data_IF_145720371411
#
_entry.id   IF_145720371411
#
_cell.length_a   1.000
_cell.length_b   1.000
_cell.length_c   1.000
_cell.angle_alpha   90.00
_cell.angle_beta   90.00
_cell.angle_gamma   90.00
#
_symmetry.space_group_name_H-M   'P 1'
#
loop_
_entity.id
_entity.type
_entity.pdbx_description
1 polymer ?
#
# COMPACT_ATOMS: atom_id res chain seq x y z
N UNK A 1 56.73 -15.38 48.00
CA UNK A 1 57.31 -15.91 49.50
C UNK A 1 55.78 -15.16 50.19
N UNK A 2 55.08 -15.82 50.76
CA UNK A 2 53.44 -15.42 51.73
C UNK A 2 53.43 -14.77 52.44
N UNK A 3 52.53 -13.92 53.20
CA UNK A 3 52.18 -13.57 54.23
C UNK A 3 51.67 -11.91 54.16
N UNK A 4 50.44 -11.11 54.60
CA UNK A 4 49.17 -12.25 55.26
C UNK A 4 49.64 -11.34 56.34
N UNK A 5 48.12 -10.66 56.85
CA UNK A 5 47.99 -9.86 58.31
C UNK A 5 47.95 -8.72 58.22
N UNK A 6 47.01 -7.13 58.30
CA UNK A 6 46.29 -7.52 59.35
C UNK A 6 45.45 -5.96 59.51
N UNK A 7 44.22 -6.09 59.76
CA UNK A 7 43.26 -5.69 59.84
C UNK A 7 42.94 -4.66 61.14
N UNK A 8 42.59 -3.99 61.75
CA UNK A 8 41.38 -3.62 62.49
C UNK A 8 41.32 -2.04 63.12
N UNK A 9 40.09 -1.47 63.80
CA UNK A 9 39.58 -0.85 63.19
C UNK A 9 39.15 0.52 63.71
N UNK A 10 38.59 2.02 63.07
CA UNK A 10 38.25 2.88 63.50
C UNK A 10 36.61 3.06 63.90
N UNK A 11 36.61 3.69 64.49
CA UNK A 11 35.21 3.79 65.54
C UNK A 11 34.12 4.92 64.83
N UNK A 12 32.90 4.83 64.16
CA UNK A 12 31.79 4.97 63.98
C UNK A 12 31.75 6.72 64.94
N UNK A 13 31.42 7.95 64.35
CA UNK A 13 31.15 8.66 65.11
C UNK A 13 29.62 9.41 63.93
N UNK A 14 28.29 9.51 64.92
CA UNK A 14 27.18 10.04 64.76
C UNK A 14 27.53 11.20 64.84
N UNK A 15 26.41 12.06 63.27
CA UNK A 15 26.13 12.96 63.31
C UNK A 15 25.32 13.26 61.98
N UNK A 16 23.89 13.24 62.14
CA UNK A 16 23.19 14.10 61.13
C UNK A 16 23.41 14.72 60.89
N UNK A 17 23.15 15.84 59.16
CA UNK A 17 22.28 16.83 59.12
C UNK A 17 20.79 16.24 58.71
N UNK A 18 19.52 17.01 59.04
CA UNK A 18 18.54 16.96 59.04
C UNK A 18 18.84 17.15 56.91
N UNK A 19 17.85 16.14 56.09
CA UNK A 19 17.45 16.17 54.86
C UNK A 19 16.33 17.45 54.82
N UNK A 20 16.31 18.15 53.97
CA UNK A 20 15.45 19.25 53.48
C UNK A 20 14.28 18.26 52.46
N UNK A 21 12.21 18.66 53.16
CA UNK A 21 11.60 18.12 52.33
C UNK A 21 11.05 17.92 51.09
N UNK A 22 10.80 16.30 50.52
CA UNK A 22 10.33 15.80 49.85
C UNK A 22 10.00 17.35 48.43
N UNK A 23 10.24 17.13 47.57
CA UNK A 23 10.48 16.80 46.11
C UNK A 23 8.69 16.27 45.42
N UNK A 24 8.02 16.36 45.52
CA UNK A 24 7.16 15.12 44.69
C UNK A 24 7.24 15.13 42.97
N UNK A 25 8.71 14.24 42.49
CA UNK A 25 8.31 13.93 41.51
C UNK A 25 7.10 12.82 41.01
N UNK A 26 6.05 13.47 40.26
CA UNK A 26 4.88 12.71 39.72
C UNK A 26 5.73 12.21 39.01
N UNK A 27 6.39 10.88 39.64
CA UNK A 27 6.36 9.91 38.75
C UNK A 27 4.74 9.32 37.79
N UNK A 28 4.70 9.73 37.08
CA UNK A 28 3.24 9.09 36.48
C UNK A 28 4.14 8.04 35.55
N UNK A 29 3.90 7.15 36.24
CA UNK A 29 3.88 5.40 35.49
C UNK A 29 3.22 5.19 34.49
N UNK A 30 3.75 5.45 33.39
CA UNK A 30 2.38 4.93 32.02
C UNK A 30 2.45 3.41 32.43
N UNK A 31 1.30 2.63 32.59
CA UNK A 31 0.70 1.76 32.62
C UNK A 31 1.59 0.68 31.58
N UNK A 32 2.68 0.28 31.49
CA UNK A 32 3.23 -1.09 31.12
C UNK A 32 2.53 -1.88 30.95
N UNK A 33 1.84 -2.80 30.61
CA UNK A 33 1.10 -4.01 30.66
C UNK A 33 -0.36 -3.57 30.78
N UNK A 34 -1.42 -2.61 29.50
CA UNK A 34 -2.40 -3.24 28.99
C UNK A 34 -2.75 -3.82 27.99
N UNK A 35 -2.93 -5.16 28.23
CA UNK A 35 -3.14 -6.35 27.20
C UNK A 35 -4.16 -6.31 25.81
N UNK A 36 -5.41 -5.19 26.77
CA UNK A 36 -6.62 -4.88 25.72
C UNK A 36 -6.37 -3.37 25.92
N UNK A 37 -7.26 -2.93 24.78
CA UNK A 37 -7.46 -1.73 24.20
C UNK A 37 -8.19 -0.89 25.46
N UNK A 38 -9.28 -1.88 25.61
CA UNK A 38 -10.30 -1.10 26.90
C UNK A 38 -9.61 -0.39 28.23
N UNK A 39 -8.72 -0.96 28.82
CA UNK A 39 -7.86 -0.96 29.83
C UNK A 39 -6.64 0.48 29.72
N UNK A 40 -6.69 0.78 27.98
CA UNK A 40 -5.55 2.06 27.67
C UNK A 40 -6.37 2.77 27.56
N UNK A 41 -8.14 3.02 26.66
CA UNK A 41 -8.69 3.89 26.62
C UNK A 41 -9.13 4.46 28.55
N UNK A 42 -9.36 3.35 29.55
CA UNK A 42 -9.75 3.77 30.78
C UNK A 42 -8.60 4.79 31.62
N UNK A 43 -7.14 3.91 31.17
CA UNK A 43 -6.06 4.99 31.60
C UNK A 43 -6.08 6.54 31.25
N UNK A 44 -5.94 6.09 29.48
CA UNK A 44 -6.05 8.08 28.95
C UNK A 44 -7.27 8.52 29.54
N UNK A 45 -8.42 7.78 30.29
CA UNK A 45 -9.31 8.91 31.00
C UNK A 45 -9.16 9.16 32.24
N UNK A 46 -8.26 8.56 32.55
CA UNK A 46 -7.65 8.84 34.40
C UNK A 46 -6.45 10.32 33.90
N UNK A 47 -6.44 10.55 33.07
CA UNK A 47 -4.80 11.55 32.91
C UNK A 47 -5.28 13.34 32.90
N UNK A 48 -4.65 13.57 34.29
CA UNK A 48 -6.01 15.22 33.99
C UNK A 48 -5.24 16.32 33.00
N UNK A 49 -6.80 17.09 33.02
CA UNK A 49 -7.05 17.88 31.83
C UNK A 49 -6.27 19.29 32.59
N UNK A 50 -5.34 19.41 31.18
CA UNK A 50 -4.56 20.94 31.47
C UNK A 50 -5.49 22.09 31.49
N UNK A 51 -5.13 22.62 32.31
CA UNK A 51 -6.01 24.64 32.52
C UNK A 51 -4.85 25.26 31.29
N UNK A 52 -5.85 26.38 30.88
CA UNK A 52 -5.62 27.10 29.44
C UNK A 52 -3.78 27.17 29.92
N UNK A 53 -4.19 27.92 31.35
CA UNK A 53 -3.13 28.83 32.01
C UNK A 53 -1.54 27.80 31.69
N UNK A 54 -1.70 26.29 32.15
CA UNK A 54 -0.92 24.80 32.13
C UNK A 54 -0.28 24.67 30.67
N UNK A 55 -1.35 25.02 29.90
CA UNK A 55 -1.37 24.79 28.11
C UNK A 55 -0.49 25.55 27.41
N UNK A 56 -0.28 27.04 27.93
CA UNK A 56 -0.04 28.09 27.07
C UNK A 56 1.48 27.98 27.50
N UNK A 57 1.94 28.14 29.22
CA UNK A 57 2.78 27.70 30.04
C UNK A 57 3.88 26.41 29.15
N UNK A 58 3.02 25.49 29.61
CA UNK A 58 3.80 24.27 28.32
C UNK A 58 4.59 24.44 26.99
N UNK A 59 3.16 25.03 26.51
CA UNK A 59 3.89 25.37 24.62
C UNK A 59 4.56 26.60 24.87
N UNK A 60 4.79 27.09 25.61
CA UNK A 60 5.83 28.07 25.28
C UNK A 60 7.28 27.36 25.91
N UNK A 61 7.38 26.75 26.67
CA UNK A 61 8.56 26.25 27.24
C UNK A 61 9.01 25.38 26.22
N UNK A 62 7.88 24.37 25.55
CA UNK A 62 8.72 23.32 24.28
C UNK A 62 8.80 24.43 22.64
N UNK A 63 8.06 25.48 22.93
CA UNK A 63 9.02 26.36 21.89
C UNK A 63 10.20 27.10 22.17
N UNK A 64 10.36 27.70 23.43
CA UNK A 64 11.46 28.18 23.73
C UNK A 64 13.07 27.59 24.55
N UNK A 65 12.71 26.23 24.50
CA UNK A 65 13.19 25.33 24.99
C UNK A 65 13.40 23.79 24.51
N UNK A 66 12.68 23.30 23.96
CA UNK A 66 12.97 22.29 22.97
C UNK A 66 12.59 21.28 24.04
N UNK A 67 11.62 21.61 25.06
CA UNK A 67 11.00 20.70 26.25
C UNK A 67 10.51 19.23 26.28
N UNK A 68 11.53 18.34 25.88
CA UNK A 68 10.76 16.82 25.46
C UNK A 68 9.19 16.62 26.95
N UNK A 69 9.64 17.32 28.03
CA UNK A 69 8.58 16.60 29.17
C UNK A 69 7.61 17.78 29.15
N UNK A 70 7.52 19.01 28.76
CA UNK A 70 6.88 19.82 28.62
C UNK A 70 5.69 19.28 27.04
N UNK A 71 6.17 18.88 25.87
CA UNK A 71 5.94 18.07 24.99
C UNK A 71 5.27 16.62 25.04
N UNK A 72 5.88 15.64 26.41
CA UNK A 72 4.59 14.86 26.71
C UNK A 72 3.54 15.08 27.74
N UNK A 73 4.10 15.81 28.59
CA UNK A 73 2.56 16.25 29.00
C UNK A 73 1.46 16.81 28.54
N UNK A 74 1.93 17.43 27.70
CA UNK A 74 0.82 18.36 26.37
C UNK A 74 -0.20 17.05 25.47
N UNK A 75 1.06 16.18 24.94
CA UNK A 75 0.57 15.34 24.79
C UNK A 75 -0.66 13.73 25.30
N UNK A 76 0.07 14.00 26.17
CA UNK A 76 -0.33 12.53 27.50
C UNK A 76 -1.82 13.68 27.40
N UNK A 77 -2.35 14.84 28.24
CA UNK A 77 -3.20 15.22 28.60
C UNK A 77 -4.67 15.24 27.24
N UNK A 78 -4.01 15.09 26.24
CA UNK A 78 -4.98 15.58 25.29
C UNK A 78 -5.44 13.65 24.57
N UNK A 79 -4.83 12.62 24.86
CA UNK A 79 -4.83 11.60 24.63
C UNK A 79 -6.38 11.37 24.72
N UNK A 80 -7.36 11.34 25.38
CA UNK A 80 -9.06 11.60 25.51
C UNK A 80 -9.78 12.20 24.22
N UNK A 81 -9.07 13.18 23.14
CA UNK A 81 -9.55 13.72 22.31
C UNK A 81 -9.30 12.76 21.28
N UNK A 82 -8.17 12.28 20.96
CA UNK A 82 -7.52 11.37 20.04
C UNK A 82 -9.02 9.96 19.84
N UNK A 83 -8.90 9.51 21.26
CA UNK A 83 -9.70 8.51 21.22
C UNK A 83 -11.34 8.88 20.76
N UNK A 84 -11.98 9.91 21.26
CA UNK A 84 -12.80 10.49 20.73
C UNK A 84 -12.89 11.17 19.24
N UNK A 85 -12.13 10.63 18.31
CA UNK A 85 -11.85 11.65 16.95
C UNK A 85 -11.75 9.91 16.47
N UNK A 86 -11.21 9.10 16.44
CA UNK A 86 -11.09 7.87 16.30
C UNK A 86 -11.82 6.78 16.18
N UNK A 87 -13.03 6.85 17.66
CA UNK A 87 -14.28 6.24 17.23
C UNK A 87 -15.05 6.79 15.80
N UNK A 88 -15.26 7.30 15.53
CA UNK A 88 -15.38 8.06 14.38
C UNK A 88 -15.64 7.28 12.53
N UNK A 89 -14.14 6.59 13.28
CA UNK A 89 -13.87 6.04 12.00
C UNK A 89 -13.69 4.55 12.03
N UNK A 90 -14.44 4.23 12.73
CA UNK A 90 -14.09 2.52 13.14
C UNK A 90 -15.76 1.78 11.93
N UNK A 91 -16.65 2.16 11.48
CA UNK A 91 -16.83 2.03 10.33
C UNK A 91 -16.47 1.70 8.76
N UNK A 92 -14.77 1.76 8.84
CA UNK A 92 -13.87 1.54 7.94
C UNK A 92 -13.59 0.05 8.00
N UNK A 93 -13.68 -0.53 8.85
CA UNK A 93 -13.34 -2.24 9.15
C UNK A 93 -11.76 -2.02 9.52
N UNK A 94 -11.15 -1.00 9.47
CA UNK A 94 -9.64 -0.96 10.32
C UNK A 94 -9.89 -1.41 12.20
N UNK A 95 -8.82 -1.89 12.62
CA UNK A 95 -8.24 -1.86 14.35
C UNK A 95 -8.28 -0.49 15.07
N UNK A 96 -9.38 -0.62 15.97
CA UNK A 96 -9.35 0.72 16.74
C UNK A 96 -8.28 1.35 17.34
N UNK A 97 -7.43 0.03 17.50
CA UNK A 97 -5.91 0.32 18.15
C UNK A 97 -5.01 1.25 17.10
N UNK A 98 -5.22 0.82 16.04
CA UNK A 98 -4.47 1.91 14.92
C UNK A 98 -4.59 2.83 14.47
N UNK A 99 -6.28 3.03 14.27
CA UNK A 99 -7.03 4.77 14.09
C UNK A 99 -6.31 5.14 15.56
N UNK A 100 -6.24 4.97 16.42
CA UNK A 100 -5.73 5.38 18.07
C UNK A 100 -4.31 6.21 17.83
N UNK A 101 -3.40 5.10 17.56
CA UNK A 101 -1.98 5.50 16.96
C UNK A 101 -2.06 6.17 16.26
N UNK A 102 -2.53 6.25 14.86
CA UNK A 102 -2.56 7.10 13.46
C UNK A 102 -2.89 8.57 14.38
N UNK A 103 -3.90 8.61 15.05
CA UNK A 103 -4.39 10.13 15.69
C UNK A 103 -3.43 10.42 16.51
N UNK A 104 -1.92 9.44 17.43
CA UNK A 104 -1.81 9.91 18.17
C UNK A 104 -0.38 10.74 17.76
N UNK A 105 -0.02 10.04 16.71
CA UNK A 105 1.04 10.79 16.06
C UNK A 105 0.61 11.90 15.00
N UNK A 106 -0.72 12.16 14.48
CA UNK A 106 -1.50 13.88 14.03
C UNK A 106 -1.07 15.03 15.65
N UNK A 107 -1.98 13.90 16.80
CA UNK A 107 -1.56 14.62 18.20
C UNK A 107 0.07 15.11 18.32
N UNK A 108 1.33 14.39 18.32
CA UNK A 108 2.33 14.75 18.21
C UNK A 108 3.01 15.82 17.16
N UNK A 109 2.54 16.03 15.95
CA UNK A 109 2.85 16.21 14.86
C UNK A 109 2.01 17.72 15.45
N UNK A 110 0.67 17.84 15.98
CA UNK A 110 0.12 19.57 16.22
C UNK A 110 0.60 20.10 17.09
N UNK A 111 1.21 19.41 18.45
CA UNK A 111 2.07 19.74 19.64
C UNK A 111 3.50 20.24 19.12
N UNK A 112 4.40 19.54 18.34
CA UNK A 112 5.33 19.89 17.78
C UNK A 112 5.34 21.43 16.87
N UNK A 113 4.15 21.70 15.96
CA UNK A 113 3.85 22.77 15.52
C UNK A 113 3.06 24.21 15.81
N UNK A 114 2.32 23.82 17.21
CA UNK A 114 1.52 24.73 17.96
C UNK A 114 2.01 25.85 18.47
N UNK A 115 1.59 27.11 17.93
CA UNK A 115 1.88 28.47 18.34
C UNK A 115 0.61 29.01 19.92
N UNK A 116 1.53 29.11 20.81
CA UNK A 116 0.71 29.21 21.80
C UNK A 116 0.48 30.96 21.82
N UNK A 117 0.84 31.80 20.86
CA UNK A 117 0.42 33.36 21.17
C UNK A 117 -0.74 33.31 19.86
N UNK A 118 -1.10 32.62 19.59
CA UNK A 118 -2.49 32.55 18.26
C UNK A 118 -3.71 32.88 19.04
N UNK A 119 -3.41 32.94 20.53
CA UNK A 119 -4.73 32.49 21.51
C UNK A 119 -5.94 31.63 21.40
N UNK A 120 -5.73 30.70 20.76
CA UNK A 120 -6.82 29.02 20.09
C UNK A 120 -6.17 28.18 21.06
N UNK A 121 -6.56 27.51 21.43
CA UNK A 121 -6.82 26.35 22.37
C UNK A 121 -5.86 25.01 21.91
N UNK A 122 -5.23 24.43 22.05
CA UNK A 122 -4.29 23.38 21.17
C UNK A 122 -5.30 22.17 20.69
N UNK A 123 -6.30 21.93 21.70
CA UNK A 123 -7.31 20.92 21.36
C UNK A 123 -7.89 21.53 19.79
N UNK A 124 -8.39 22.86 19.63
CA UNK A 124 -8.95 23.41 18.41
C UNK A 124 -8.34 23.14 17.17
N UNK A 125 -6.82 23.39 17.35
CA UNK A 125 -5.62 23.35 16.27
C UNK A 125 -5.21 21.51 16.43
N UNK A 126 -5.39 21.18 17.03
CA UNK A 126 -4.88 19.82 17.24
C UNK A 126 -6.12 18.81 16.54
N UNK A 127 -7.12 19.31 16.43
CA UNK A 127 -8.28 18.09 15.69
C UNK A 127 -7.91 18.24 13.93
N UNK A 128 -7.46 19.22 13.75
CA UNK A 128 -7.30 18.83 12.08
C UNK A 128 -5.94 17.91 12.19
N UNK A 129 -4.74 18.12 12.42
CA UNK A 129 -3.87 17.24 12.33
C UNK A 129 -4.36 15.59 12.67
N UNK A 130 -5.45 15.55 13.73
CA UNK A 130 -5.27 14.40 14.58
C UNK A 130 -6.41 13.67 12.99
N UNK A 131 -7.70 14.21 12.40
CA UNK A 131 -8.50 13.77 11.60
C UNK A 131 -7.41 13.42 10.09
N UNK A 132 -6.27 14.44 10.27
CA UNK A 132 -5.69 14.35 8.81
C UNK A 132 -4.77 12.95 8.95
N UNK A 133 -4.54 12.73 10.24
CA UNK A 133 -3.44 11.59 10.05
C UNK A 133 -4.27 10.29 10.00
N UNK A 134 -5.40 10.07 10.55
CA UNK A 134 -6.58 9.40 10.81
C UNK A 134 -6.95 9.24 9.09
N UNK A 135 -6.99 10.02 8.68
CA UNK A 135 -7.63 10.02 7.12
C UNK A 135 -6.76 9.33 6.07
N UNK A 136 -5.35 9.84 6.26
CA UNK A 136 -4.34 9.09 5.50
C UNK A 136 -3.92 7.61 5.67
N UNK A 137 -4.26 7.38 7.00
CA UNK A 137 -3.93 5.86 7.22
C UNK A 137 -5.29 4.89 6.72
N UNK A 138 -6.33 5.75 6.86
CA UNK A 138 -7.71 4.94 6.33
C UNK A 138 -7.62 5.06 4.88
N UNK A 139 -7.20 5.63 4.04
CA UNK A 139 -7.04 5.69 2.19
C UNK A 139 -6.00 4.59 2.24
N UNK A 140 -5.01 5.01 3.59
CA UNK A 140 -3.92 3.78 2.87
C UNK A 140 -4.15 2.56 3.16
N UNK A 141 -5.02 2.12 3.89
CA UNK A 141 -5.06 0.63 4.60
C UNK A 141 -6.35 0.47 4.23
N UNK A 142 -7.30 1.05 4.04
CA UNK A 142 -9.02 0.37 3.73
C UNK A 142 -9.12 -0.87 3.03
N UNK A 143 -8.01 -1.25 2.21
CA UNK A 143 -8.46 -2.24 1.00
C UNK A 143 -7.06 -2.62 0.92
N UNK A 144 -6.54 -4.14 0.61
CA UNK A 144 -5.46 -4.85 0.29
C UNK A 144 -4.78 -4.22 -0.75
N UNK A 145 -5.28 -4.09 -1.84
CA UNK A 145 -5.05 -3.69 -3.35
C UNK A 145 -4.79 -1.58 -3.38
N UNK A 146 -3.96 -1.08 -3.03
CA UNK A 146 -3.66 0.33 -3.44
C UNK A 146 -3.93 0.95 -4.15
N UNK A 147 -4.44 1.75 -4.58
CA UNK A 147 -4.80 2.14 -5.88
C UNK A 147 -4.67 4.02 -5.69
N UNK A 148 -3.93 4.17 -6.45
CA UNK A 148 -3.78 6.17 -6.43
C UNK A 148 -5.25 6.49 -6.39
N UNK A 149 -5.00 7.61 -5.41
CA UNK A 149 -6.20 8.70 -5.00
C UNK A 149 -5.93 10.08 -5.56
N UNK A 150 -7.13 10.64 -6.22
CA UNK A 150 -7.23 12.12 -6.75
C UNK A 150 -7.73 12.65 -5.51
N UNK A 151 -7.34 13.93 -5.42
CA UNK A 151 -8.37 14.72 -4.42
C UNK A 151 -9.76 14.78 -4.47
N UNK A 152 -10.14 14.44 -5.92
CA UNK A 152 -11.75 13.70 -5.81
C UNK A 152 -12.07 12.47 -5.19
N UNK A 153 -11.39 11.80 -5.46
CA UNK A 153 -11.43 10.19 -4.86
C UNK A 153 -11.38 10.51 -3.64
N UNK A 154 -10.48 11.34 -2.40
CA UNK A 154 -10.76 11.36 -0.83
C UNK A 154 -12.04 12.21 -0.54
N UNK A 155 -12.56 13.15 -1.30
CA UNK A 155 -13.99 14.04 -1.17
C UNK A 155 -14.96 12.89 -0.80
N UNK A 156 -14.95 11.51 -2.15
CA UNK A 156 -15.84 11.07 -2.75
C UNK A 156 -15.78 9.90 -1.41
N UNK A 157 -14.78 9.09 -0.93
CA UNK A 157 -14.43 8.22 -0.30
C UNK A 157 -15.02 8.45 1.69
N UNK A 158 -14.83 9.48 2.31
CA UNK A 158 -15.49 10.09 3.56
C UNK A 158 -16.83 10.58 3.19
N UNK A 159 -16.79 11.34 2.21
CA UNK A 159 -18.56 11.39 1.73
C UNK A 159 -19.91 10.66 1.32
N UNK A 160 -19.23 9.56 0.76
CA UNK A 160 -19.68 8.83 0.19
C UNK A 160 -20.66 7.67 1.22
N UNK A 161 -19.45 7.37 1.95
CA UNK A 161 -19.83 6.13 2.76
C UNK A 161 -20.63 6.74 4.20
N UNK A 162 -20.37 8.17 4.41
CA UNK A 162 -21.19 8.71 5.32
C UNK A 162 -22.84 8.86 5.12
N UNK A 163 -22.91 9.14 3.70
CA UNK A 163 -24.44 9.16 3.12
C UNK A 163 -25.22 7.51 2.62
N UNK A 164 -24.28 6.53 2.40
CA UNK A 164 -24.69 5.61 2.25
C UNK A 164 -24.79 4.61 3.57
N UNK A 165 -26.64 4.85 3.96
CA UNK A 165 -26.63 4.30 5.15
C UNK A 165 -27.27 2.56 4.78
N UNK A 166 -26.84 2.14 3.49
CA UNK A 166 -27.41 0.98 3.56
C UNK A 166 -26.61 -0.24 2.37
N UNK A 167 -26.34 -1.30 2.30
CA UNK A 167 -25.56 -1.96 1.06
C UNK A 167 -26.74 -1.85 -0.22
N UNK A 168 -27.07 -1.28 -0.87
CA UNK A 168 -27.68 -0.61 -1.75
C UNK A 168 -27.47 0.09 -2.77
N UNK A 169 -27.06 -0.20 -3.92
CA UNK A 169 -26.56 0.74 -4.71
C UNK A 169 -27.40 1.93 -5.32
N UNK A 170 -26.58 2.82 -5.85
CA UNK A 170 -26.80 4.35 -6.19
C UNK A 170 -27.45 4.13 -6.85
N UNK A 171 -28.66 5.09 -7.36
CA UNK A 171 -29.66 5.49 -8.35
C UNK A 171 -29.17 6.87 -9.09
N UNK A 172 -29.40 6.74 -10.72
CA UNK A 172 -28.44 7.46 -11.23
C UNK A 172 -28.36 8.98 -11.30
N UNK A 173 -29.81 9.06 -10.27
CA UNK A 173 -30.41 10.33 -9.76
C UNK A 173 -29.28 10.78 -8.66
N UNK A 174 -29.11 9.44 -7.42
CA UNK A 174 -28.37 9.97 -6.57
C UNK A 174 -26.80 10.31 -6.80
N UNK A 175 -26.51 9.51 -7.81
CA UNK A 175 -24.90 9.62 -8.32
C UNK A 175 -24.89 11.32 -9.11
N UNK A 176 -25.83 11.78 -9.83
CA UNK A 176 -25.55 13.18 -10.22
C UNK A 176 -25.54 13.88 -8.93
N UNK A 177 -26.63 14.31 -8.37
CA UNK A 177 -26.68 14.87 -6.91
C UNK A 177 -25.78 14.71 -6.43
N UNK A 178 -24.69 13.76 -6.18
CA UNK A 178 -23.88 13.59 -5.45
C UNK A 178 -22.30 14.23 -6.09
N UNK A 179 -22.48 13.91 -7.54
CA UNK A 179 -21.20 14.92 -8.57
C UNK A 179 -21.42 16.10 -8.18
N UNK A 180 -22.42 16.84 -8.82
CA UNK A 180 -23.02 18.03 -8.54
C UNK A 180 -22.46 18.84 -6.88
N UNK A 181 -22.74 18.14 -6.28
CA UNK A 181 -22.27 18.66 -4.66
C UNK A 181 -20.79 18.72 -4.72
N UNK A 182 -20.09 17.45 -4.72
CA UNK A 182 -18.92 17.58 -4.57
C UNK A 182 -17.99 17.72 -5.74
N UNK A 183 -19.04 18.44 -7.18
CA UNK A 183 -18.06 19.24 -7.76
C UNK A 183 -17.05 17.81 -8.63
N UNK A 184 -17.53 16.65 -8.91
CA UNK A 184 -16.85 15.47 -9.42
C UNK A 184 -17.45 14.99 -10.44
N UNK A 185 -16.74 14.27 -11.58
CA UNK A 185 -17.14 13.79 -12.58
C UNK A 185 -18.55 12.62 -12.11
N UNK A 186 -19.83 12.57 -12.83
CA UNK A 186 -20.73 11.14 -12.19
C UNK A 186 -19.92 9.65 -12.12
N UNK A 187 -19.03 9.63 -13.59
CA UNK A 187 -18.09 8.23 -13.60
C UNK A 187 -17.43 8.27 -12.37
N UNK A 188 -16.22 8.93 -11.63
CA UNK A 188 -15.60 9.04 -10.02
C UNK A 188 -17.05 8.55 -9.33
N UNK A 189 -17.62 8.89 -9.40
CA UNK A 189 -19.15 8.94 -8.14
C UNK A 189 -18.88 7.07 -8.16
N UNK A 190 -19.22 6.76 -9.45
CA UNK A 190 -19.82 5.13 -9.83
C UNK A 190 -18.83 4.45 -9.27
N UNK A 191 -17.50 4.64 -9.97
CA UNK A 191 -16.18 4.04 -9.31
C UNK A 191 -15.93 3.99 -8.22
N UNK A 192 -15.96 5.10 -7.66
CA UNK A 192 -15.87 5.05 -6.23
C UNK A 192 -16.88 4.32 -5.42
N UNK A 193 -18.45 3.88 -6.23
CA UNK A 193 -19.38 3.47 -5.31
C UNK A 193 -19.15 1.77 -5.44
N UNK A 194 -18.13 1.49 -6.85
CA UNK A 194 -18.03 0.49 -6.90
C UNK A 194 -17.03 0.01 -6.18
N UNK A 195 -16.07 0.92 -5.96
CA UNK A 195 -14.81 0.51 -4.65
C UNK A 195 -15.43 0.45 -3.39
N UNK A 196 -15.81 0.78 -2.82
CA UNK A 196 -16.73 0.70 -1.53
C UNK A 196 -17.76 0.00 -1.04
N UNK A 197 -18.15 -0.61 -2.34
CA UNK A 197 -19.41 -1.82 -2.22
C UNK A 197 -18.78 -3.09 -2.40
N UNK A 198 -17.32 -3.47 -3.04
CA UNK A 198 -16.64 -4.58 -3.07
C UNK A 198 -15.72 -5.00 -1.80
N UNK A 199 -15.98 -5.78 -0.79
CA UNK A 199 -14.66 -6.25 -0.12
C UNK A 199 -13.46 -7.28 -0.96
N UNK A 200 -12.57 -7.33 -0.10
CA UNK A 200 -11.67 -8.27 -0.36
C UNK A 200 -12.01 -9.52 0.24
N UNK A 201 -12.25 -10.53 -0.85
CA UNK A 201 -12.49 -11.93 0.08
C UNK A 201 -11.30 -12.67 0.11
N UNK A 202 -11.29 -13.74 1.31
CA UNK A 202 -10.58 -14.66 1.74
C UNK A 202 -10.20 -15.60 0.59
N UNK A 203 -9.46 -15.98 0.13
CA UNK A 203 -9.16 -17.27 -0.38
C UNK A 203 -9.63 -18.37 0.03
N UNK A 204 -8.76 -18.25 1.25
CA UNK A 204 -9.69 -19.53 2.15
C UNK A 204 -10.30 -18.98 3.56
N UNK A 205 -11.12 -18.92 3.67
CA UNK A 205 -11.99 -18.43 4.71
C UNK A 205 -12.47 -19.59 5.45
N UNK A 206 -12.64 -18.96 6.79
CA UNK A 206 -13.20 -20.29 7.78
C UNK A 206 -14.63 -20.27 7.34
N UNK A 207 -15.10 -21.96 7.05
CA UNK A 207 -16.32 -22.08 6.30
C UNK A 207 -16.78 -22.64 7.91
N UNK A 208 -18.09 -21.69 8.13
CA UNK A 208 -18.73 -21.76 9.15
C UNK A 208 -19.65 -23.14 9.17
N UNK A 209 -19.48 -23.99 10.59
CA UNK A 209 -18.99 -25.41 11.26
C UNK A 209 -20.82 -25.83 10.96
N UNK A 210 -21.41 -26.02 10.14
CA UNK A 210 -22.73 -26.29 9.58
C UNK A 210 -22.90 -26.41 7.92
N UNK A 211 -22.54 -25.76 7.42
CA UNK A 211 -22.73 -25.90 5.63
C UNK A 211 -21.40 -26.63 5.04
N UNK A 212 -21.42 -27.22 3.83
CA UNK A 212 -20.48 -27.59 2.97
C UNK A 212 -20.13 -26.68 2.06
N UNK A 213 -20.16 -25.28 2.60
CA UNK A 213 -19.55 -24.41 1.80
C UNK A 213 -17.83 -23.83 1.82
N UNK A 214 -17.96 -24.20 0.12
CA UNK A 214 -16.65 -24.58 -0.13
C UNK A 214 -16.19 -23.11 0.00
N UNK A 215 -14.91 -22.78 0.23
CA UNK A 215 -13.95 -21.76 0.10
C UNK A 215 -13.68 -21.19 -1.32
N UNK A 216 -13.45 -20.07 -1.63
CA UNK A 216 -13.56 -19.50 -2.76
C UNK A 216 -12.24 -20.71 -3.74
N UNK A 217 -10.92 -20.93 -3.19
CA UNK A 217 -9.88 -21.95 -3.50
C UNK A 217 -10.55 -23.25 -4.26
N UNK A 218 -11.50 -23.40 -3.88
CA UNK A 218 -12.13 -24.78 -4.12
C UNK A 218 -12.97 -24.98 -5.86
N UNK A 219 -13.52 -23.85 -6.05
CA UNK A 219 -13.70 -23.77 -7.46
C UNK A 219 -13.17 -22.39 -8.58
N UNK A 220 -12.14 -21.84 -7.90
CA UNK A 220 -10.87 -21.11 -8.87
C UNK A 220 -10.27 -22.01 -9.56
N UNK A 221 -10.48 -22.22 -11.01
CA UNK A 221 -9.96 -22.92 -12.02
C UNK A 221 -8.67 -22.34 -12.76
N UNK A 222 -7.82 -22.67 -12.58
CA UNK A 222 -6.71 -21.91 -13.55
C UNK A 222 -6.78 -22.69 -15.12
N UNK A 223 -7.17 -21.94 -16.07
CA UNK A 223 -6.85 -22.20 -17.86
C UNK A 223 -5.72 -22.61 -18.11
N UNK A 224 -4.84 -22.21 -17.27
CA UNK A 224 -3.64 -22.05 -18.22
C UNK A 224 -2.83 -23.27 -18.08
N UNK A 225 -2.97 -24.00 -16.41
CA UNK A 225 -2.10 -25.24 -16.11
C UNK A 225 -3.25 -26.45 -16.48
N UNK A 226 -4.30 -26.48 -17.41
CA UNK A 226 -4.71 -27.73 -18.21
C UNK A 226 -4.22 -28.18 -18.87
N UNK A 227 -4.05 -29.68 -18.58
CA UNK A 227 -2.74 -30.48 -19.26
C UNK A 227 -3.12 -30.46 -20.78
N UNK A 228 -4.64 -29.74 -21.39
CA UNK A 228 -4.70 -30.11 -23.19
C UNK A 228 -4.06 -28.52 -23.74
N UNK A 229 -3.70 -27.63 -22.68
CA UNK A 229 -3.36 -26.63 -22.72
C UNK A 229 -1.88 -26.14 -22.82
N UNK A 230 -1.06 -27.16 -21.61
CA UNK A 230 0.26 -27.69 -21.60
C UNK A 230 0.52 -28.04 -23.02
N UNK A 231 -0.03 -29.14 -23.23
CA UNK A 231 0.10 -30.03 -24.46
C UNK A 231 0.16 -29.42 -25.74
N UNK A 232 -1.14 -28.35 -25.70
CA UNK A 232 -1.14 -27.59 -26.51
C UNK A 232 0.21 -26.38 -27.23
N UNK A 233 0.37 -25.63 -25.92
CA UNK A 233 1.14 -25.15 -25.81
C UNK A 233 2.78 -25.40 -26.35
N UNK A 234 3.20 -26.37 -25.81
CA UNK A 234 3.80 -27.29 -25.84
C UNK A 234 4.65 -27.97 -27.76
N UNK A 235 3.24 -28.19 -28.02
CA UNK A 235 3.07 -28.48 -29.36
C UNK A 235 3.35 -27.33 -30.58
N UNK A 236 2.97 -26.19 -30.21
CA UNK A 236 3.15 -25.05 -30.69
C UNK A 236 4.69 -24.82 -30.62
N UNK A 237 5.39 -24.27 -29.48
CA UNK A 237 6.47 -24.01 -28.72
C UNK A 237 7.73 -24.82 -29.88
N UNK A 238 7.49 -26.57 -29.82
CA UNK A 238 7.44 -26.88 -30.82
C UNK A 238 7.80 -26.92 -31.99
N UNK A 239 6.62 -26.70 -32.83
CA UNK A 239 6.21 -26.07 -34.23
C UNK A 239 6.73 -24.78 -34.61
N UNK A 240 6.85 -23.82 -33.49
CA UNK A 240 7.35 -22.82 -33.92
C UNK A 240 9.57 -22.89 -33.90
N UNK A 241 9.88 -23.76 -33.11
CA UNK A 241 11.71 -23.87 -33.09
C UNK A 241 11.68 -24.90 -33.97
N UNK A 242 11.53 -26.20 -33.75
CA UNK A 242 11.70 -27.14 -34.26
C UNK A 242 11.51 -27.48 -35.93
N UNK A 243 10.23 -27.11 -36.15
CA UNK A 243 9.16 -27.16 -37.34
C UNK A 243 10.11 -25.41 -38.16
N UNK A 244 10.12 -25.05 -37.98
CA UNK A 244 10.86 -23.70 -38.52
C UNK A 244 12.39 -24.10 -38.80
N UNK A 245 12.91 -24.69 -37.90
CA UNK A 245 14.16 -25.03 -38.07
C UNK A 245 14.20 -26.09 -39.14
N UNK A 246 13.60 -27.15 -39.40
CA UNK A 246 13.07 -28.18 -40.01
C UNK A 246 12.96 -27.20 -41.19
N UNK A 247 12.10 -26.68 -42.03
CA UNK A 247 11.51 -25.97 -42.68
C UNK A 247 12.75 -24.66 -43.47
N UNK A 248 13.81 -24.22 -42.65
CA UNK A 248 14.47 -24.07 -43.34
C UNK A 248 15.64 -24.77 -44.11
N UNK A 249 15.94 -25.64 -43.04
CA UNK A 249 16.80 -26.31 -43.68
C UNK A 249 16.84 -27.64 -45.23
N UNK A 250 15.16 -27.18 -45.37
CA UNK A 250 14.68 -27.94 -46.65
C UNK A 250 14.85 -27.28 -47.99
N UNK A 251 15.43 -25.59 -47.49
CA UNK A 251 15.28 -24.96 -48.79
C UNK A 251 17.06 -24.62 -49.01
N UNK A 252 17.24 -24.64 -50.38
CA UNK A 252 18.29 -24.48 -50.96
C UNK A 252 19.14 -23.11 -50.33
N UNK A 253 20.81 -23.30 -50.34
CA UNK A 253 21.25 -22.01 -49.36
C UNK A 253 20.95 -20.56 -50.19
N UNK A 254 20.41 -20.72 -51.36
CA UNK A 254 19.95 -19.25 -51.92
C UNK A 254 18.60 -18.73 -51.74
N UNK A 255 17.85 -19.90 -51.72
CA UNK A 255 16.46 -19.30 -50.85
C UNK A 255 16.37 -19.08 -49.35
N UNK A 256 17.09 -19.83 -48.44
CA UNK A 256 17.41 -19.77 -46.89
C UNK A 256 17.71 -18.28 -47.16
N UNK A 257 19.11 -17.99 -47.71
CA UNK A 257 19.93 -16.70 -47.11
C UNK A 257 19.06 -15.65 -47.53
N UNK A 258 17.97 -15.57 -48.33
CA UNK A 258 16.89 -14.76 -48.78
C UNK A 258 16.25 -14.26 -47.62
N UNK A 259 15.48 -15.34 -47.20
CA UNK A 259 14.33 -15.75 -45.93
C UNK A 259 14.98 -14.93 -44.90
N UNK A 260 16.03 -15.54 -44.08
CA UNK A 260 16.95 -15.01 -43.51
C UNK A 260 17.45 -13.80 -43.01
N UNK A 261 17.70 -13.22 -44.02
CA UNK A 261 18.22 -11.86 -44.48
C UNK A 261 16.80 -10.70 -44.41
N UNK A 262 15.86 -11.33 -44.35
CA UNK A 262 14.23 -10.65 -44.91
C UNK A 262 13.16 -10.64 -43.38
N UNK A 263 13.15 -11.83 -42.77
CA UNK A 263 12.69 -12.08 -42.13
C UNK A 263 13.36 -12.97 -40.44
N UNK A 264 15.05 -12.43 -40.41
CA UNK A 264 15.42 -13.35 -38.93
C UNK A 264 16.40 -12.66 -38.83
N UNK A 265 16.65 -12.02 -39.53
CA UNK A 265 17.97 -10.85 -39.01
C UNK A 265 16.77 -9.41 -39.25
N UNK A 266 16.03 -9.51 -38.05
CA UNK A 266 15.16 -7.88 -37.85
C UNK A 266 15.40 -7.83 -36.80
N UNK A 267 15.73 -6.23 -36.29
CA UNK A 267 15.35 -5.37 -34.85
C UNK A 267 14.29 -5.71 -34.13
N UNK A 268 14.17 -5.74 -33.21
CA UNK A 268 13.31 -5.28 -32.22
C UNK A 268 12.07 -4.69 -32.25
N UNK A 269 12.62 -3.40 -32.77
CA UNK A 269 11.20 -2.43 -33.76
C UNK A 269 11.32 -3.02 -35.15
N UNK A 270 11.10 -3.99 -35.78
CA UNK A 270 10.77 -4.37 -36.90
C UNK A 270 11.58 -3.82 -38.01
N UNK A 271 12.58 -3.08 -38.09
CA UNK A 271 13.32 -1.94 -38.73
C UNK A 271 14.85 -2.88 -39.13
N UNK A 272 15.78 -3.01 -40.29
CA UNK A 272 16.60 -3.80 -40.65
C UNK A 272 16.79 -4.97 -41.49
N UNK A 273 15.80 -5.62 -41.98
CA UNK A 273 15.44 -6.68 -43.18
C UNK A 273 16.02 -6.27 -44.25
N UNK A 274 16.93 -7.12 -44.59
CA UNK A 274 17.41 -6.79 -45.94
C UNK A 274 16.55 -6.40 -47.09
N UNK A 275 16.33 -5.10 -48.28
CA UNK A 275 15.12 -4.97 -49.06
C UNK A 275 15.93 -6.05 -50.17
N UNK A 276 14.58 -6.10 -51.09
CA UNK A 276 14.79 -7.32 -52.11
C UNK A 276 15.74 -6.13 -53.20
N UNK A 277 16.28 -5.15 -53.39
CA UNK A 277 17.27 -4.53 -53.95
C UNK A 277 18.54 -4.73 -53.69
N UNK A 278 19.02 -4.42 -52.49
CA UNK A 278 19.92 -4.37 -52.07
C UNK A 278 20.50 -6.59 -51.55
N UNK A 279 19.27 -7.74 -51.63
CA UNK A 279 19.20 -8.73 -52.13
C UNK A 279 19.78 -9.12 -53.58
N UNK A 280 19.02 -8.16 -54.08
CA UNK A 280 18.80 -8.22 -55.78
C UNK A 280 20.38 -8.09 -56.32
N UNK A 281 20.94 -6.99 -55.63
CA UNK A 281 22.45 -6.85 -56.19
C UNK A 281 23.32 -7.87 -55.31
N UNK A 282 23.46 -8.22 -54.32
CA UNK A 282 24.16 -8.97 -53.50
C UNK A 282 24.07 -10.59 -54.31
N UNK A 283 22.86 -10.84 -55.18
CA UNK A 283 22.95 -12.25 -56.07
C UNK A 283 22.72 -11.66 -57.28
N UNK A 284 23.06 -10.79 -57.55
CA UNK A 284 23.04 -10.11 -59.38
C UNK A 284 22.00 -10.60 -60.37
N UNK A 285 20.48 -10.39 -59.18
CA UNK A 285 19.66 -10.71 -60.25
C UNK A 285 18.24 -9.48 -60.27
N UNK A 286 17.31 -9.91 -60.62
CA UNK A 286 16.43 -8.75 -60.38
C UNK A 286 15.78 -8.75 -59.00
N UNK A 287 15.03 -7.60 -58.41
CA UNK A 287 14.41 -7.56 -57.25
C UNK A 287 13.19 -8.55 -57.52
N UNK A 288 12.35 -8.16 -58.92
CA UNK A 288 11.39 -9.24 -58.96
C UNK A 288 11.43 -11.01 -59.45
N UNK A 289 12.65 -10.96 -59.47
CA UNK A 289 13.46 -12.50 -59.21
C UNK A 289 13.67 -13.04 -57.45
N UNK A 290 14.46 -12.07 -56.92
CA UNK A 290 14.43 -12.18 -55.47
C UNK A 290 13.00 -12.77 -54.50
N UNK A 291 11.61 -11.45 -55.34
CA UNK A 291 10.68 -11.90 -54.85
C UNK A 291 10.08 -13.07 -55.35
N UNK A 292 10.04 -13.90 -56.28
CA UNK A 292 9.82 -14.90 -56.86
C UNK A 292 10.35 -16.03 -55.75
N UNK A 293 11.87 -15.79 -55.73
CA UNK A 293 12.31 -17.03 -54.74
C UNK A 293 11.41 -16.64 -53.28
N UNK A 294 12.09 -15.85 -52.99
CA UNK A 294 11.19 -15.90 -51.27
C UNK A 294 9.34 -16.50 -51.77
N UNK A 295 8.70 -15.97 -52.41
CA UNK A 295 7.32 -16.53 -52.54
C UNK A 295 7.27 -17.97 -52.44
N UNK A 296 8.60 -18.56 -53.62
CA UNK A 296 8.86 -20.07 -53.66
C UNK A 296 9.09 -20.97 -52.69
N UNK A 297 9.79 -20.00 -51.91
CA UNK A 297 10.66 -20.53 -50.67
C UNK A 297 9.40 -20.90 -49.37
N UNK A 298 8.71 -19.49 -49.11
CA UNK A 298 7.55 -19.68 -48.40
C UNK A 298 6.46 -20.49 -48.19
N UNK A 299 6.21 -20.99 -49.61
CA UNK A 299 5.20 -21.77 -50.22
C UNK A 299 5.61 -23.21 -49.66
N UNK A 300 7.64 -23.11 -49.81
CA UNK A 300 8.05 -25.06 -49.33
C UNK A 300 8.24 -24.60 -47.96
N UNK A 301 8.24 -24.30 -47.23
CA UNK A 301 8.38 -23.68 -45.86
C UNK A 301 6.73 -24.30 -45.35
N UNK A 302 5.92 -23.41 -45.83
CA UNK A 302 4.38 -23.71 -45.27
C UNK A 302 4.30 -25.51 -45.34
N UNK A 303 4.64 -25.74 -46.97
CA UNK A 303 4.86 -27.35 -47.02
C UNK A 303 5.18 -28.30 -45.87
N UNK A 304 6.53 -27.92 -45.29
CA UNK A 304 7.41 -28.56 -44.51
C UNK A 304 6.70 -28.12 -43.13
N UNK A 305 6.42 -27.39 -42.84
CA UNK A 305 5.44 -27.01 -41.74
C UNK A 305 4.85 -27.82 -41.16
N UNK A 306 3.40 -27.84 -42.52
CA UNK A 306 2.35 -29.20 -42.08
C UNK A 306 2.70 -29.92 -42.41
N UNK A 307 3.63 -30.80 -43.08
CA UNK A 307 4.23 -32.26 -43.00
C UNK A 307 5.05 -32.39 -41.06
N UNK A 308 5.44 -31.47 -40.50
CA UNK A 308 5.85 -31.58 -39.63
C UNK A 308 4.85 -31.53 -38.07
N UNK A 309 3.36 -30.98 -38.82
CA UNK A 309 2.47 -30.81 -37.69
C UNK A 309 2.01 -32.28 -37.24
#
# INVERSE_FOLDING_TARGET
>A
MNAVLSADPIEMKDHLPMVPQRTNSLALSLPVGLGNLDSYIQAVHRIPMLTAEEEQRLARELRDHDSVDAARRLVMSHLRLVVSIARQYLGYGLPHADLIQEGNIGLMKAVRRFDPDQGVRLVSYAIHWIKAEIHEYVLRNWRMVKVATTKAHRKLFFNLRSRKRGSQALTPDEIDAVARELNVKPEEVKEMETRLSGGDLALEGQVEDGEEEFAPIAYLADSHNEPTRVLESQRQDRMQVEGLEKALTTLDPRSRRIIEARWLQVNDDGSGGATLHELADEFGVSAERIRQIESAAMKKMKGALQAFA
#
